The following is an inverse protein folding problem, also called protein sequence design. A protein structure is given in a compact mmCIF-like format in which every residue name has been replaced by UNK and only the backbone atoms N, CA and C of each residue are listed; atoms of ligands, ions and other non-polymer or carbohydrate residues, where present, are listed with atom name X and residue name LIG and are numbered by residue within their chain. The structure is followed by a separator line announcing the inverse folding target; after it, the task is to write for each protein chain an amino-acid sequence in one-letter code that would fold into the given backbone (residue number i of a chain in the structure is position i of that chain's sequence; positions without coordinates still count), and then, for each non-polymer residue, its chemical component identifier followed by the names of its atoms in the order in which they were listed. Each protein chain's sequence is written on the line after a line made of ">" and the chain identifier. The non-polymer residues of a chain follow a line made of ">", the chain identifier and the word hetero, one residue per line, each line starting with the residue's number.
data_IF_473117897619
#
_entry.id   IF_473117897619
#
_cell.length_a   1.000
_cell.length_b   1.000
_cell.length_c   1.000
_cell.angle_alpha   90.00
_cell.angle_beta   90.00
_cell.angle_gamma   90.00
#
_symmetry.space_group_name_H-M   'P 1'
#
loop_
_entity.id
_entity.type
_entity.pdbx_description
1 polymer ?
#
# COMPACT_ATOMS: atom_id res chain seq x y z
N UNK A 1 20.05 -7.83 5.97
CA UNK A 1 19.69 -9.08 4.92
C UNK A 1 18.83 -10.39 6.03
N UNK A 2 17.87 -10.85 6.05
CA UNK A 2 17.11 -11.56 6.82
C UNK A 2 16.93 -11.54 8.24
N UNK A 3 15.90 -10.52 8.48
CA UNK A 3 15.20 -10.62 9.57
C UNK A 3 13.28 -10.57 9.47
N UNK A 4 13.06 -11.09 8.64
CA UNK A 4 11.87 -11.55 7.82
C UNK A 4 11.08 -12.94 8.40
N UNK A 5 10.03 -12.84 9.47
CA UNK A 5 9.57 -14.12 10.15
C UNK A 5 8.45 -14.23 9.11
N UNK A 6 8.30 -15.22 9.06
CA UNK A 6 6.29 -15.14 8.35
C UNK A 6 6.08 -16.68 8.46
N UNK A 7 4.59 -16.81 8.67
CA UNK A 7 3.89 -17.89 8.58
C UNK A 7 2.75 -18.00 7.46
N UNK A 8 1.81 -18.69 7.02
CA UNK A 8 0.93 -18.76 6.03
C UNK A 8 0.27 -17.77 5.49
N UNK A 9 0.04 -16.57 6.43
CA UNK A 9 -0.90 -15.73 5.89
C UNK A 9 -0.36 -14.11 6.64
N UNK A 10 0.88 -14.15 7.56
CA UNK A 10 1.37 -13.22 8.07
C UNK A 10 2.90 -13.28 7.35
N UNK A 11 3.62 -12.06 7.50
CA UNK A 11 5.06 -11.61 7.28
C UNK A 11 5.22 -10.68 8.33
N UNK A 12 6.83 -10.66 9.55
CA UNK A 12 6.92 -9.75 10.18
C UNK A 12 8.43 -9.16 10.00
N UNK A 13 8.30 -7.79 9.54
CA UNK A 13 10.33 -7.30 9.48
C UNK A 13 10.48 -6.30 10.42
N UNK A 14 11.82 -6.50 10.32
CA UNK A 14 12.15 -5.17 10.95
C UNK A 14 12.55 -3.76 9.41
N UNK A 15 12.54 -2.78 9.83
CA UNK A 15 12.67 -1.53 9.11
C UNK A 15 13.51 -1.04 9.16
N UNK A 16 15.17 -1.15 8.71
CA UNK A 16 16.23 -0.52 9.25
C UNK A 16 16.11 1.07 8.95
N UNK A 17 15.65 1.50 8.20
CA UNK A 17 15.55 2.95 7.89
C UNK A 17 14.52 3.45 8.62
N UNK A 18 13.79 3.33 9.52
CA UNK A 18 12.69 3.52 10.34
C UNK A 18 13.21 3.24 11.64
N UNK A 19 13.89 2.36 11.86
CA UNK A 19 14.51 1.54 13.02
C UNK A 19 12.58 0.65 13.51
N UNK A 20 11.89 0.47 12.93
CA UNK A 20 10.89 0.01 13.63
C UNK A 20 10.66 -1.43 13.12
N UNK A 21 9.96 -1.99 13.71
CA UNK A 21 8.76 -3.48 13.46
C UNK A 21 7.85 -3.05 13.07
N UNK A 22 7.35 -3.70 11.89
CA UNK A 22 6.07 -3.99 11.12
C UNK A 22 5.84 -5.83 10.77
N UNK A 23 4.57 -5.67 10.68
CA UNK A 23 3.52 -7.17 10.88
C UNK A 23 2.99 -7.24 9.64
N UNK A 24 2.46 -7.41 8.46
CA UNK A 24 1.42 -7.79 7.57
C UNK A 24 0.87 -8.78 7.75
N UNK A 25 -0.73 -8.92 7.15
CA UNK A 25 -1.19 -10.38 7.31
C UNK A 25 -2.25 -9.92 5.97
N UNK A 26 -2.02 -11.24 5.82
CA UNK A 26 -2.64 -10.86 4.04
C UNK A 26 -3.95 -12.17 4.16
N UNK A 27 -5.02 -12.24 3.55
CA UNK A 27 -6.13 -12.89 3.51
C UNK A 27 -6.17 -12.65 2.18
N UNK A 28 -6.40 -13.93 1.35
CA UNK A 28 -6.86 -14.29 0.20
C UNK A 28 -8.28 -15.36 0.22
N UNK A 29 -8.97 -14.70 -0.64
CA UNK A 29 -9.77 -15.15 -1.35
C UNK A 29 -9.71 -15.65 -2.68
N UNK A 30 -10.85 -16.11 -3.03
CA UNK A 30 -11.52 -16.16 -4.11
C UNK A 30 -12.06 -14.81 -4.54
N UNK A 31 -12.73 -13.72 -3.95
CA UNK A 31 -13.55 -12.87 -4.47
C UNK A 31 -12.31 -11.45 -4.18
N UNK A 32 -11.37 -11.65 -3.43
CA UNK A 32 -10.52 -10.26 -3.52
C UNK A 32 -8.91 -10.90 -2.16
N UNK A 33 -8.06 -9.57 -1.83
CA UNK A 33 -7.09 -9.82 -1.33
C UNK A 33 -6.98 -9.13 0.02
N UNK A 34 -7.25 -8.95 1.40
CA UNK A 34 -7.43 -7.85 2.00
C UNK A 34 -6.00 -8.16 2.52
N UNK A 35 -5.29 -7.09 3.03
CA UNK A 35 -4.07 -6.79 3.77
C UNK A 35 -4.17 -5.73 4.85
N UNK A 36 -3.63 -5.97 6.33
CA UNK A 36 -3.11 -5.87 7.11
C UNK A 36 -2.03 -5.21 7.67
N UNK A 37 -1.64 -3.79 7.34
CA UNK A 37 -0.40 -3.65 8.24
C UNK A 37 -0.44 -3.07 9.65
N UNK A 38 0.52 -3.83 10.57
CA UNK A 38 0.94 -3.17 12.06
C UNK A 38 2.13 -2.67 12.06
N UNK A 39 2.29 -1.89 13.10
CA UNK A 39 3.51 -1.24 13.26
C UNK A 39 3.41 -2.18 14.88
N UNK A 40 5.03 -2.95 14.84
CA UNK A 40 4.72 -3.95 16.58
C UNK A 40 5.87 -3.77 17.50
N UNK A 41 6.08 -4.29 18.55
CA UNK A 41 6.90 -4.22 19.29
C UNK A 41 8.11 -5.14 18.71
N UNK A 42 9.62 -4.62 19.34
CA UNK A 42 10.24 -5.82 19.44
C UNK A 42 9.77 -6.90 20.32
N UNK A 43 9.38 -6.93 21.33
CA UNK A 43 8.78 -8.26 22.12
C UNK A 43 7.53 -9.04 21.47
N UNK A 44 6.91 -8.02 20.71
CA UNK A 44 6.28 -9.19 19.73
C UNK A 44 6.92 -9.65 18.71
N UNK A 45 7.38 -8.78 17.95
CA UNK A 45 8.82 -9.71 16.87
C UNK A 45 9.16 -10.84 17.29
N UNK A 46 10.08 -10.58 19.01
CA UNK A 46 10.90 -12.06 18.97
C UNK A 46 9.79 -12.59 19.71
N UNK A 47 8.70 -13.05 19.54
CA UNK A 47 7.70 -14.13 20.18
C UNK A 47 7.07 -14.57 18.90
N UNK A 48 7.26 -14.41 17.38
CA UNK A 48 6.59 -14.84 16.73
C UNK A 48 7.37 -15.69 15.97
N UNK A 49 6.61 -16.66 15.37
CA UNK A 49 7.23 -17.96 15.07
C UNK A 49 7.43 -19.02 16.36
N UNK A 50 7.33 -18.67 17.55
CA UNK A 50 7.60 -19.90 18.70
C UNK A 50 5.88 -20.38 19.06
N UNK A 51 5.21 -19.90 18.07
CA UNK A 51 3.55 -20.48 18.54
C UNK A 51 3.36 -21.80 17.88
N UNK A 52 2.60 -22.62 18.00
CA UNK A 52 2.66 -24.11 17.72
C UNK A 52 0.96 -24.06 16.50
N UNK A 53 0.52 -22.42 16.66
CA UNK A 53 -0.27 -22.39 15.20
C UNK A 53 -0.09 -20.83 14.79
N UNK A 54 -0.55 -20.41 13.23
CA UNK A 54 -0.02 -19.49 13.23
C UNK A 54 -1.44 -18.41 13.69
N UNK A 55 -2.68 -18.93 13.85
CA UNK A 55 -3.56 -18.28 14.70
C UNK A 55 -3.54 -17.64 15.50
N UNK A 56 -2.70 -18.26 16.16
CA UNK A 56 -1.66 -17.54 17.75
C UNK A 56 -0.73 -15.90 17.58
N UNK A 57 -0.07 -16.38 16.45
CA UNK A 57 0.85 -15.28 15.52
C UNK A 57 -0.13 -13.95 15.44
N UNK A 58 -0.97 -14.42 14.50
CA UNK A 58 -2.33 -13.67 13.97
C UNK A 58 -2.78 -12.84 15.01
N UNK A 59 -3.16 -13.14 16.01
CA UNK A 59 -3.74 -12.63 17.40
C UNK A 59 -2.69 -11.88 18.15
N UNK A 60 -1.35 -12.42 17.93
CA UNK A 60 -0.65 -11.30 18.86
C UNK A 60 -0.45 -10.36 17.63
N UNK A 61 -0.17 -10.48 16.34
CA UNK A 61 -0.03 -9.50 15.62
C UNK A 61 -1.31 -8.36 15.74
N UNK A 62 -2.32 -8.86 15.90
CA UNK A 62 -3.43 -7.46 16.05
C UNK A 62 -4.00 -7.39 17.56
N UNK A 63 -2.79 -7.61 18.40
CA UNK A 63 -2.83 -6.79 19.60
C UNK A 63 -2.17 -5.42 18.99
N UNK A 64 -1.38 -4.92 18.53
CA UNK A 64 -0.38 -4.24 18.36
C UNK A 64 -0.88 -2.99 17.45
N UNK A 65 -0.54 -1.83 17.04
CA UNK A 65 -0.76 -1.00 16.53
C UNK A 65 -1.37 -0.92 15.15
N UNK A 66 -2.47 -1.14 14.12
CA UNK A 66 -2.81 -0.59 12.84
C UNK A 66 -1.95 0.10 12.32
N UNK A 67 -1.33 0.36 11.20
CA UNK A 67 -0.82 1.32 10.66
C UNK A 67 -1.67 1.71 9.42
N UNK A 68 -1.85 0.68 8.79
CA UNK A 68 -2.44 0.30 7.21
C UNK A 68 -3.39 -0.68 6.73
N UNK A 69 -4.68 -0.57 6.10
CA UNK A 69 -5.56 -1.34 5.67
C UNK A 69 -6.32 -1.02 4.12
N UNK A 70 -6.07 -2.49 3.59
CA UNK A 70 -6.21 -2.30 1.98
C UNK A 70 -7.61 -3.75 1.93
N UNK A 71 -8.27 -3.84 1.19
CA UNK A 71 -9.32 -4.32 0.70
C UNK A 71 -9.91 -4.50 -0.52
N UNK A 72 -8.94 -5.33 -1.84
CA UNK A 72 -9.35 -5.37 -2.89
C UNK A 72 -10.46 -6.65 -3.09
N UNK A 73 -11.72 -5.79 -3.74
CA UNK A 73 -12.81 -7.15 -4.25
C UNK A 73 -12.56 -6.75 -5.32
N UNK A 74 -12.32 -8.59 -6.36
CA UNK A 74 -12.09 -8.74 -7.23
C UNK A 74 -13.42 -8.84 -8.30
N UNK A 75 -14.74 -8.23 -7.39
CA UNK A 75 -15.90 -7.36 -8.16
C UNK A 75 -15.77 -5.72 -7.88
N UNK A 76 -14.84 -5.45 -8.82
CA UNK A 76 -14.93 -4.18 -9.09
C UNK A 76 -14.71 -2.97 -7.79
N UNK A 77 -13.79 -2.49 -7.22
CA UNK A 77 -13.83 -1.38 -6.74
C UNK A 77 -12.25 -0.99 -7.17
N UNK A 78 -11.65 -0.03 -7.81
CA UNK A 78 -10.17 0.40 -8.13
C UNK A 78 -9.40 0.20 -7.61
N UNK A 79 -8.76 -0.42 -7.28
CA UNK A 79 -7.18 -0.42 -6.45
C UNK A 79 -6.91 0.95 -6.38
N UNK A 80 -6.00 1.33 -5.63
CA UNK A 80 -5.31 2.82 -5.27
C UNK A 80 -5.75 3.12 -6.31
N UNK A 81 -6.00 4.07 -6.91
CA UNK A 81 -5.84 5.35 -8.17
C UNK A 81 -4.18 5.79 -7.82
N UNK A 82 -3.83 5.23 -8.28
CA UNK A 82 -2.18 5.80 -8.82
C UNK A 82 -2.81 6.19 -9.99
N UNK A 83 -3.44 7.32 -9.93
CA UNK A 83 -2.75 7.96 -11.28
C UNK A 83 -1.95 8.26 -11.82
N UNK A 84 -2.29 7.38 -12.59
CA UNK A 84 -0.66 6.97 -13.65
C UNK A 84 -1.35 7.92 -14.03
N UNK A 85 -0.59 9.39 -14.09
CA UNK A 85 -0.56 10.38 -15.15
C UNK A 85 -0.44 9.92 -16.60
N UNK A 86 -1.14 9.48 -17.19
CA UNK A 86 -1.34 8.96 -18.59
C UNK A 86 -0.50 9.75 -19.16
N UNK A 87 0.75 9.78 -19.59
CA UNK A 87 1.48 10.65 -20.80
C UNK A 87 0.14 10.91 -21.78
N UNK A 88 -0.42 10.64 -22.52
CA UNK A 88 -1.68 11.15 -23.14
C UNK A 88 -2.39 12.25 -22.17
N UNK A 89 -2.99 11.89 -21.63
CA UNK A 89 -3.36 13.21 -20.68
C UNK A 89 -2.27 14.65 -20.36
N UNK A 90 -1.36 14.62 -20.58
CA UNK A 90 -0.65 15.60 -20.07
C UNK A 90 -0.29 15.88 -21.33
N UNK A 91 -0.09 14.98 -22.59
CA UNK A 91 -0.22 15.89 -24.04
C UNK A 91 -1.53 16.66 -24.64
N UNK A 92 -2.76 16.13 -24.34
CA UNK A 92 -3.39 16.29 -24.28
C UNK A 92 -3.37 18.27 -23.37
N UNK A 93 -3.06 18.03 -22.35
CA UNK A 93 -2.90 19.64 -21.27
C UNK A 93 -1.93 20.54 -22.39
N UNK A 94 -1.23 20.04 -23.01
CA UNK A 94 -0.11 20.67 -23.73
C UNK A 94 -0.95 21.59 -24.91
N UNK A 95 -0.68 20.72 -25.47
CA UNK A 95 -2.00 21.07 -26.50
C UNK A 95 -3.42 22.29 -26.39
N UNK A 96 -3.69 21.91 -25.01
CA UNK A 96 -4.57 22.92 -24.83
C UNK A 96 -4.16 24.25 -24.75
N UNK A 97 -3.23 24.27 -23.65
CA UNK A 97 -2.41 25.49 -23.34
C UNK A 97 -1.75 25.97 -24.38
N UNK A 98 -1.41 25.63 -25.07
CA UNK A 98 -0.37 26.59 -26.48
C UNK A 98 -1.54 26.80 -27.30
N UNK A 99 -2.96 26.13 -27.45
CA UNK A 99 -4.16 26.82 -27.95
C UNK A 99 -4.31 28.43 -27.92
N UNK A 100 -4.49 27.96 -26.19
CA UNK A 100 -5.00 29.26 -25.56
C UNK A 100 -4.28 30.18 -25.36
N UNK A 101 -2.66 30.27 -25.43
CA UNK A 101 -1.77 31.11 -25.25
C UNK A 101 -1.41 31.85 -26.90
N UNK A 102 -1.71 30.85 -27.89
CA UNK A 102 -2.25 31.86 -29.27
C UNK A 102 -3.63 32.19 -29.17
N UNK A 103 -4.44 31.86 -29.08
CA UNK A 103 -5.55 32.65 -29.12
C UNK A 103 -5.51 34.38 -28.15
N UNK A 104 -4.70 34.28 -27.04
CA UNK A 104 -4.59 35.25 -26.25
C UNK A 104 -3.87 36.29 -26.74
N UNK A 105 -2.80 35.41 -27.88
CA UNK A 105 -1.93 36.06 -28.58
C UNK A 105 -2.49 36.87 -29.74
N UNK A 106 -3.51 36.46 -30.33
CA UNK A 106 -4.72 37.31 -31.50
C UNK A 106 -5.12 38.29 -30.69
N UNK A 107 -5.70 37.88 -29.72
CA UNK A 107 -6.83 39.12 -29.16
C UNK A 107 -5.94 40.05 -28.65
N UNK A 108 -4.89 40.00 -28.03
CA UNK A 108 -3.49 41.06 -27.82
C UNK A 108 -2.84 41.76 -29.28
N UNK A 109 -3.21 41.75 -30.18
CA UNK A 109 -2.74 42.09 -31.63
C UNK A 109 -3.86 42.64 -32.75
N UNK A 110 -5.50 42.78 -32.07
CA UNK A 110 -6.10 43.61 -32.86
C UNK A 110 -6.75 44.49 -31.63
#
# INVERSE_FOLDING_TARGET
>A
MKTKKHGSNWTAYYDSDTGRYFAEIVYTSREGREQYDYEITEDIYSRLGTFADDVDNERLIKTAKMTYSFENTMYGTLGPERTVWDEEANEAMKAAEAKQNQDRRKKNRS
#
